data_IF_741270873285
#
_entry.id   IF_741270873285
#
_cell.length_a   1.000
_cell.length_b   1.000
_cell.length_c   1.000
_cell.angle_alpha   90.00
_cell.angle_beta   90.00
_cell.angle_gamma   90.00
#
_symmetry.space_group_name_H-M   'P 1'
#
loop_
_entity.id
_entity.type
_entity.pdbx_description
1 polymer ?
#
# COMPACT_ATOMS: atom_id res chain seq x y z
N UNK A 1 1.05 -6.98 17.37
CA UNK A 1 0.47 -4.70 17.31
C UNK A 1 1.39 -4.32 16.71
N UNK A 2 -0.06 -4.03 15.43
CA UNK A 2 0.28 -3.61 14.28
C UNK A 2 1.55 -2.48 14.00
N UNK A 3 2.55 -2.62 13.67
CA UNK A 3 3.70 -1.22 13.42
C UNK A 3 3.29 -0.92 12.00
N UNK A 4 2.13 -0.73 11.57
CA UNK A 4 2.60 -0.06 10.52
C UNK A 4 2.50 1.65 10.59
N UNK A 5 3.56 2.12 10.30
CA UNK A 5 3.83 3.53 10.75
C UNK A 5 3.14 4.47 9.78
N UNK A 6 2.16 4.48 10.13
CA UNK A 6 1.07 6.06 9.46
C UNK A 6 2.20 6.91 9.52
N UNK A 7 2.50 7.45 7.89
CA UNK A 7 2.81 8.42 7.33
C UNK A 7 1.53 9.04 6.99
N UNK A 8 1.23 10.03 7.79
CA UNK A 8 -0.05 11.30 7.16
C UNK A 8 1.15 12.30 6.31
N UNK A 9 1.58 11.82 4.64
CA UNK A 9 1.65 13.15 3.66
C UNK A 9 1.07 14.20 3.91
N UNK A 10 1.29 15.13 4.91
CA UNK A 10 0.61 16.27 4.86
C UNK A 10 1.14 17.52 4.03
N UNK A 11 2.59 17.17 3.55
CA UNK A 11 3.00 17.96 2.99
C UNK A 11 2.43 18.16 1.45
N UNK A 12 1.91 18.02 0.54
CA UNK A 12 0.76 17.77 -0.30
C UNK A 12 0.47 19.03 -0.93
N UNK A 13 0.18 19.91 -0.22
CA UNK A 13 -0.94 21.29 0.15
C UNK A 13 -0.18 22.52 -0.60
N UNK A 14 1.07 23.17 -0.52
CA UNK A 14 1.52 24.15 -1.45
C UNK A 14 2.70 24.24 -1.67
N UNK A 15 3.88 23.74 -1.89
CA UNK A 15 5.07 24.64 -2.01
C UNK A 15 5.65 23.67 -3.02
N UNK A 16 5.79 24.77 -4.45
CA UNK A 16 6.41 25.09 -5.80
C UNK A 16 7.82 24.71 -5.32
N UNK A 17 8.45 23.55 -5.56
CA UNK A 17 9.78 23.60 -5.28
C UNK A 17 9.75 22.24 -5.39
N UNK A 18 11.36 22.05 -6.76
CA UNK A 18 11.53 21.13 -7.41
C UNK A 18 11.99 20.00 -7.07
N UNK A 19 12.97 20.33 -5.93
CA UNK A 19 13.49 19.30 -5.09
C UNK A 19 12.71 18.86 -3.96
N UNK A 20 11.52 18.55 -3.75
CA UNK A 20 10.83 18.29 -2.79
C UNK A 20 9.86 17.05 -3.59
N UNK A 21 9.31 17.61 -4.93
CA UNK A 21 8.61 16.73 -6.18
C UNK A 21 9.71 15.46 -6.57
N UNK A 22 11.27 15.65 -6.37
CA UNK A 22 12.34 14.70 -6.73
C UNK A 22 12.08 13.49 -5.75
N UNK A 23 12.00 14.20 -4.09
CA UNK A 23 12.17 13.06 -3.11
C UNK A 23 11.06 12.64 -3.39
N UNK A 24 9.61 13.32 -3.50
CA UNK A 24 8.15 13.02 -3.35
C UNK A 24 8.10 11.47 -4.60
N UNK A 25 8.71 12.06 -5.93
CA UNK A 25 8.72 10.65 -7.33
C UNK A 25 9.48 9.82 -6.60
N UNK A 26 11.04 9.78 -6.15
CA UNK A 26 11.88 8.66 -5.96
C UNK A 26 11.13 7.89 -4.76
N UNK A 27 10.49 8.28 -3.84
CA UNK A 27 9.93 7.95 -3.07
C UNK A 27 8.47 6.77 -3.24
N UNK A 28 7.89 7.46 -4.06
CA UNK A 28 6.56 6.80 -4.93
C UNK A 28 7.44 5.65 -5.77
N UNK A 29 8.15 5.85 -6.57
CA UNK A 29 8.77 5.04 -7.15
C UNK A 29 9.33 4.09 -6.03
N UNK A 30 10.01 4.09 -5.22
CA UNK A 30 10.46 3.28 -4.34
C UNK A 30 9.17 2.24 -4.05
N UNK A 31 7.97 3.19 -3.43
CA UNK A 31 7.43 2.42 -2.67
C UNK A 31 6.26 1.33 -3.92
N UNK A 32 6.20 2.35 -5.41
CA UNK A 32 5.48 0.97 -6.08
C UNK A 32 6.30 0.06 -6.20
N UNK A 33 7.80 0.58 -6.46
CA UNK A 33 8.40 -1.10 -6.85
C UNK A 33 8.58 -1.98 -5.28
N UNK A 34 8.42 -1.55 -4.24
CA UNK A 34 8.49 -2.29 -3.35
C UNK A 34 6.74 -2.87 -2.96
N UNK A 35 5.96 -2.34 -3.55
CA UNK A 35 4.52 -3.01 -3.96
C UNK A 35 4.49 -3.94 -4.59
N UNK A 36 5.53 -3.55 -6.10
CA UNK A 36 5.23 -4.81 -6.76
C UNK A 36 6.10 -5.73 -6.80
N UNK A 37 6.91 -5.97 -5.66
CA UNK A 37 8.31 -6.96 -5.22
C UNK A 37 7.59 -7.92 -4.69
N UNK A 38 6.61 -7.32 -3.39
CA UNK A 38 5.92 -7.72 -2.27
C UNK A 38 4.83 -8.71 -2.82
N UNK A 39 5.31 -9.88 -2.42
CA UNK A 39 4.07 -10.74 -2.88
C UNK A 39 2.38 -10.82 -2.33
N UNK A 40 2.24 -10.11 -1.18
CA UNK A 40 1.46 -10.06 -0.40
C UNK A 40 0.29 -8.78 -0.91
N UNK A 41 0.73 -7.79 -1.11
CA UNK A 41 0.50 -6.36 -1.70
C UNK A 41 -0.01 -7.32 -3.19
N UNK A 42 1.06 -7.62 -4.13
CA UNK A 42 0.50 -7.96 -5.14
C UNK A 42 -1.09 -8.71 -5.11
N UNK A 43 -0.93 -9.72 -4.09
CA UNK A 43 -1.90 -10.72 -4.21
C UNK A 43 -3.29 -9.80 -3.98
N UNK A 44 -2.96 -8.98 -2.90
CA UNK A 44 -4.01 -8.11 -2.29
C UNK A 44 -4.51 -7.20 -3.38
N UNK A 45 -3.60 -6.66 -4.05
CA UNK A 45 -3.93 -5.64 -5.73
C UNK A 45 -4.82 -6.78 -6.69
N UNK A 46 -4.44 -7.94 -6.91
CA UNK A 46 -5.18 -8.47 -7.56
C UNK A 46 -6.76 -8.90 -7.31
N UNK A 47 -7.05 -9.16 -5.50
CA UNK A 47 -8.21 -9.18 -5.47
C UNK A 47 -9.17 -8.27 -5.20
N UNK A 48 -8.26 -6.64 -5.34
CA UNK A 48 -8.89 -5.41 -5.41
C UNK A 48 -9.52 -5.43 -7.03
N UNK A 49 -8.80 -5.47 -7.83
CA UNK A 49 -9.04 -5.74 -8.78
C UNK A 49 -10.11 -6.65 -9.78
N UNK A 50 -10.25 -8.01 -9.44
CA UNK A 50 -10.62 -9.30 -9.51
C UNK A 50 -12.17 -9.06 -8.51
N UNK A 51 -11.92 -8.85 -7.18
CA UNK A 51 -13.02 -8.98 -6.65
C UNK A 51 -12.37 -10.00 -5.34
N UNK A 52 -12.63 -9.93 -4.53
CA UNK A 52 -12.66 -10.64 -3.26
C UNK A 52 -13.39 -12.10 -2.93
N UNK A 53 -12.96 -12.45 -3.00
CA UNK A 53 -14.20 -14.09 -2.41
C UNK A 53 -15.60 -13.62 -1.28
N UNK A 54 -16.23 -14.65 -1.06
CA UNK A 54 -17.04 -14.43 0.02
C UNK A 54 -16.61 -14.45 1.37
N UNK A 55 -15.99 -15.68 1.55
CA UNK A 55 -15.22 -16.13 2.67
C UNK A 55 -13.46 -15.83 2.88
N UNK A 56 -13.51 -15.45 3.97
CA UNK A 56 -11.87 -15.09 4.41
C UNK A 56 -11.14 -16.39 3.87
N UNK A 57 -11.75 -17.28 4.51
CA UNK A 57 -11.41 -18.76 4.32
C UNK A 57 -10.63 -19.39 2.90
N UNK A 58 -10.83 -18.67 1.68
CA UNK A 58 -10.86 -18.52 0.25
C UNK A 58 -9.68 -17.80 0.11
N UNK A 59 -9.33 -16.74 1.38
CA UNK A 59 -8.15 -16.51 0.50
C UNK A 59 -6.75 -16.80 1.48
N UNK A 60 -5.43 -16.77 0.63
CA UNK A 60 -4.31 -16.94 1.04
C UNK A 60 -4.07 -16.08 2.36
N UNK A 61 -3.62 -17.14 3.19
CA UNK A 61 -3.41 -16.34 4.83
C UNK A 61 -2.37 -15.37 4.94
N UNK A 62 -1.44 -14.73 3.93
CA UNK A 62 -0.80 -13.68 3.80
C UNK A 62 -1.70 -12.70 3.26
N UNK A 63 -2.73 -12.53 2.53
CA UNK A 63 -3.96 -11.35 2.18
C UNK A 63 -4.89 -11.57 3.36
N UNK A 64 -4.90 -12.48 4.00
CA UNK A 64 -6.35 -12.78 4.97
C UNK A 64 -6.71 -11.45 6.07
N UNK A 65 -5.51 -10.77 6.71
CA UNK A 65 -5.34 -10.08 7.03
C UNK A 65 -5.87 -8.70 6.90
N UNK A 66 -5.78 -8.46 5.63
CA UNK A 66 -6.50 -7.35 4.88
C UNK A 66 -8.10 -7.54 4.31
N UNK A 67 -8.23 -8.72 4.43
CA UNK A 67 -9.73 -9.25 4.01
C UNK A 67 -10.61 -8.33 4.91
N UNK A 68 -10.24 -8.23 6.02
CA UNK A 68 -11.08 -7.22 7.00
C UNK A 68 -11.70 -6.11 6.83
N UNK A 69 -10.42 -5.62 5.93
CA UNK A 69 -10.85 -4.18 5.59
C UNK A 69 -10.59 -3.79 3.89
N UNK A 70 -11.15 -4.96 3.33
CA UNK A 70 -11.05 -4.72 1.97
C UNK A 70 -11.67 -3.81 1.17
N UNK A 71 -12.49 -3.05 2.16
CA UNK A 71 -14.09 -2.37 1.40
C UNK A 71 -13.23 -0.80 1.74
N UNK A 72 -12.09 -0.68 2.52
CA UNK A 72 -11.46 0.49 2.61
C UNK A 72 -9.99 -0.07 1.72
N UNK A 73 -9.80 -0.75 1.19
CA UNK A 73 -8.72 -0.73 0.75
C UNK A 73 -8.56 -0.86 -0.80
N UNK A 74 -7.78 0.37 -1.43
CA UNK A 74 -7.87 0.99 -3.15
C UNK A 74 -6.23 0.71 -3.45
N UNK A 75 -6.12 0.48 -4.98
CA UNK A 75 -5.15 0.63 -5.76
C UNK A 75 -5.12 2.21 -6.04
N UNK A 76 -3.95 2.88 -5.79
CA UNK A 76 -3.96 3.82 -7.16
C UNK A 76 -2.09 3.99 -7.30
N UNK A 77 -2.25 3.96 -8.25
CA UNK A 77 -1.02 4.73 -9.55
C UNK A 77 -0.09 3.20 -8.85
N UNK A 78 -0.32 1.86 -8.70
CA UNK A 78 0.35 0.59 -8.11
C UNK A 78 0.99 1.29 -6.95
N UNK A 79 0.02 1.68 -5.89
CA UNK A 79 0.49 1.65 -4.34
C UNK A 79 -0.73 1.25 -3.92
N UNK A 80 -0.42 0.75 -2.66
CA UNK A 80 -1.76 -0.03 -1.53
C UNK A 80 -2.61 1.15 -0.99
N UNK A 81 -3.30 1.54 -0.71
CA UNK A 81 -4.03 2.58 0.22
C UNK A 81 -5.24 1.54 1.01
N UNK A 82 -5.40 2.44 2.63
CA UNK A 82 -5.87 1.82 3.28
C UNK A 82 -7.13 3.20 3.41
N UNK A 83 -8.05 3.42 2.84
CA UNK A 83 -8.66 4.75 3.55
C UNK A 83 -7.26 5.58 2.58
N UNK A 84 -7.17 6.64 3.22
CA UNK A 84 -6.71 7.77 2.51
C UNK A 84 -5.07 7.21 3.14
N UNK A 85 -4.29 6.25 3.29
CA UNK A 85 -3.33 5.87 3.79
C UNK A 85 -2.44 4.79 3.04
N UNK A 86 -1.56 5.20 2.76
CA UNK A 86 -0.55 3.98 2.36
C UNK A 86 -0.22 2.86 2.81
N UNK A 87 -0.47 1.83 2.48
CA UNK A 87 0.12 0.35 3.16
C UNK A 87 1.94 0.45 2.75
N UNK A 88 2.63 0.28 3.42
CA UNK A 88 4.19 -0.06 3.51
C UNK A 88 4.16 -1.87 3.59
N UNK A 89 4.44 -1.96 2.15
CA UNK A 89 5.25 -3.75 2.23
C UNK A 89 6.55 -4.03 3.69
N UNK A 90 5.90 -5.09 3.87
CA UNK A 90 7.05 -5.85 4.91
C UNK A 90 8.58 -6.04 4.53
N UNK A 91 8.37 -5.91 3.48
CA UNK A 91 10.27 -6.00 2.34
C UNK A 91 10.75 -5.30 2.95
N UNK A 92 10.47 -4.06 3.76
CA UNK A 92 11.52 -2.89 4.30
C UNK A 92 11.54 -3.42 5.94
N UNK A 93 11.63 -4.05 6.19
CA UNK A 93 12.16 -4.98 7.36
C UNK A 93 13.78 -4.49 7.66
N UNK A 94 14.07 -2.73 7.42
CA UNK A 94 15.69 -2.50 7.62
C UNK A 94 16.54 -2.92 8.66
N UNK A 95 16.97 -4.07 8.24
CA UNK A 95 18.30 -4.17 9.48
C UNK A 95 19.09 -3.17 9.62
#
# INVERSE_FOLDING_TARGET
MWFVRFGIYDELGSTRNKDTLNVTESTYNRLRNETMQDITLQEVKKLILEGWPSEREETSLLVREYWTYREELSIQEGILYKGDIIVIPNSQELQ
#
